data_IF_750501369266
#
_entry.id   IF_750501369266
#
_cell.length_a   1.000
_cell.length_b   1.000
_cell.length_c   1.000
_cell.angle_alpha   90.00
_cell.angle_beta   90.00
_cell.angle_gamma   90.00
#
_symmetry.space_group_name_H-M   'P 1'
#
loop_
_entity.id
_entity.type
_entity.pdbx_description
1 polymer ?
#
# COMPACT_ATOMS: atom_id res chain seq x y z
N UNK A 1 29.22 4.74 19.39
CA UNK A 1 28.32 5.06 18.65
C UNK A 1 27.55 3.44 17.78
N UNK A 2 26.29 3.22 18.57
CA UNK A 2 25.38 2.69 18.25
C UNK A 2 24.13 3.38 17.83
N UNK A 3 24.01 2.88 16.70
CA UNK A 3 23.01 3.27 15.85
C UNK A 3 21.72 1.98 15.93
N UNK A 4 21.09 2.17 17.40
CA UNK A 4 20.39 0.90 17.37
C UNK A 4 19.11 1.54 16.23
N UNK A 5 18.99 0.30 14.82
CA UNK A 5 18.04 0.20 13.50
C UNK A 5 17.26 0.00 14.43
N UNK A 6 16.03 0.84 14.63
CA UNK A 6 14.72 0.17 15.07
C UNK A 6 13.98 -0.37 13.59
N UNK A 7 14.09 -1.96 13.76
CA UNK A 7 12.75 -2.24 12.65
C UNK A 7 12.00 -1.50 12.79
N UNK A 8 11.25 -0.63 12.04
CA UNK A 8 9.88 -0.07 12.34
C UNK A 8 9.16 -1.68 11.11
N UNK A 9 8.71 -2.47 11.91
CA UNK A 9 7.56 -3.37 11.26
C UNK A 9 7.23 -2.83 9.65
N UNK A 10 7.93 -3.07 8.87
CA UNK A 10 7.13 -3.09 7.42
C UNK A 10 6.40 -4.28 7.22
N UNK A 11 5.38 -4.64 7.90
CA UNK A 11 4.34 -5.63 7.53
C UNK A 11 3.82 -5.02 6.67
N UNK A 12 3.62 -5.34 5.19
CA UNK A 12 2.65 -5.13 4.17
C UNK A 12 3.55 -4.16 2.57
N UNK A 13 4.90 -4.43 2.58
CA UNK A 13 5.66 -3.74 1.27
C UNK A 13 5.25 -4.60 -0.24
N UNK A 14 4.20 -5.40 0.18
CA UNK A 14 3.83 -6.23 -0.95
C UNK A 14 2.33 -6.34 -1.52
N UNK A 15 1.32 -6.23 -2.25
CA UNK A 15 0.09 -6.76 -2.10
C UNK A 15 0.26 -8.21 -1.95
N UNK A 16 -0.69 -8.90 -0.93
CA UNK A 16 -0.65 -10.14 -0.21
C UNK A 16 -1.68 -10.81 -1.52
N UNK A 17 -2.46 -10.13 -2.57
CA UNK A 17 -3.11 -11.40 -3.55
C UNK A 17 -2.18 -11.57 -4.87
N UNK A 18 -1.54 -10.68 -5.08
CA UNK A 18 -0.52 -10.84 -6.17
C UNK A 18 0.76 -10.41 -6.47
N UNK A 19 1.26 -10.17 -4.74
CA UNK A 19 3.02 -9.84 -4.70
C UNK A 19 3.80 -8.99 -5.33
N UNK A 20 2.90 -7.99 -5.96
CA UNK A 20 3.14 -6.40 -6.34
C UNK A 20 3.74 -5.64 -5.22
N UNK A 21 5.02 -5.04 -5.60
CA UNK A 21 5.22 -4.41 -4.16
C UNK A 21 4.08 -3.07 -4.25
N UNK A 22 3.61 -2.45 -3.40
CA UNK A 22 2.93 -1.48 -3.01
C UNK A 22 3.22 -0.20 -3.12
N UNK A 23 4.91 0.25 -3.47
CA UNK A 23 5.40 1.36 -3.40
C UNK A 23 5.69 1.17 -5.07
N UNK A 24 5.86 0.30 -5.68
CA UNK A 24 5.91 0.07 -7.09
C UNK A 24 5.04 0.73 -8.21
N UNK A 25 5.52 1.81 -8.71
CA UNK A 25 4.74 2.10 -10.15
C UNK A 25 4.26 0.84 -11.06
N UNK A 26 3.31 0.52 -11.64
CA UNK A 26 2.43 1.29 -11.23
C UNK A 26 0.87 1.49 -10.85
N UNK A 27 0.62 1.75 -9.43
CA UNK A 27 -0.65 1.93 -8.76
C UNK A 27 -1.13 2.85 -9.05
N UNK A 28 -2.57 2.36 -8.96
CA UNK A 28 -3.94 3.87 -9.55
C UNK A 28 -3.89 4.87 -8.46
N UNK A 29 -3.73 6.05 -8.06
CA UNK A 29 -4.64 6.80 -7.54
C UNK A 29 -6.47 7.45 -7.51
N UNK A 30 -6.65 6.54 -6.60
CA UNK A 30 -8.16 6.43 -6.64
C UNK A 30 -8.96 7.76 -6.35
N UNK A 31 -8.12 8.04 -4.90
CA UNK A 31 -8.87 9.23 -4.27
C UNK A 31 -7.54 9.53 -3.45
N UNK A 32 -7.73 11.22 -2.66
CA UNK A 32 -6.96 11.84 -1.31
C UNK A 32 -7.77 12.38 -1.01
N UNK A 33 -7.63 12.56 -0.06
CA UNK A 33 -8.44 12.95 1.05
C UNK A 33 -7.27 14.09 2.24
N UNK A 34 -8.20 14.98 2.08
CA UNK A 34 -6.51 15.58 3.53
C UNK A 34 -7.34 15.77 4.97
N UNK A 35 -6.50 15.75 5.90
CA UNK A 35 -7.19 15.20 7.07
C UNK A 35 -6.24 16.66 8.25
N UNK A 36 -6.91 16.81 9.79
CA UNK A 36 -6.35 17.84 10.08
C UNK A 36 -4.48 17.03 10.36
N UNK A 37 -4.31 15.68 10.53
CA UNK A 37 -3.04 15.24 10.66
C UNK A 37 -1.98 15.02 9.40
N UNK A 38 -2.31 15.45 7.60
CA UNK A 38 -1.95 15.26 6.72
C UNK A 38 -2.63 14.85 5.82
N UNK A 39 -2.84 13.13 5.04
CA UNK A 39 -3.91 13.13 4.47
C UNK A 39 -3.84 11.72 4.56
N UNK A 40 -5.12 11.14 3.72
CA UNK A 40 -5.37 9.93 3.34
C UNK A 40 -5.28 9.71 1.93
N UNK A 41 -4.43 8.88 1.17
CA UNK A 41 -4.36 8.18 -0.40
C UNK A 41 -4.86 6.67 -0.43
N UNK A 42 -5.99 6.75 -0.91
CA UNK A 42 -6.10 5.34 -2.09
C UNK A 42 -5.79 4.98 -3.23
N UNK A 43 -5.13 3.87 -3.32
CA UNK A 43 -4.55 3.42 -4.38
C UNK A 43 -5.08 2.24 -4.65
N UNK A 44 -5.56 1.86 -6.16
CA UNK A 44 -5.25 0.42 -7.02
C UNK A 44 -4.14 -0.20 -7.22
N UNK A 45 -4.40 -1.54 -6.60
CA UNK A 45 -3.13 -2.57 -7.37
C UNK A 45 -3.63 -3.06 -8.45
N UNK A 46 -3.05 -3.06 -9.58
CA UNK A 46 -3.50 -4.35 -10.73
C UNK A 46 -4.12 -5.63 -10.52
N UNK A 47 -3.86 -5.63 -9.77
CA UNK A 47 -4.78 -6.95 -9.26
C UNK A 47 -6.28 -6.54 -8.79
N UNK A 48 -6.78 -5.25 -8.85
CA UNK A 48 -7.80 -4.56 -8.21
C UNK A 48 -8.30 -4.83 -6.43
N UNK A 49 -7.19 -5.02 -5.82
CA UNK A 49 -6.58 -4.66 -4.05
C UNK A 49 -6.87 -2.74 -4.06
N UNK A 50 -8.06 -3.15 -3.17
CA UNK A 50 -7.91 -1.32 -2.54
C UNK A 50 -6.86 -1.12 -1.42
N UNK A 51 -6.09 -0.14 -1.33
CA UNK A 51 -5.47 -0.04 -0.12
C UNK A 51 -5.61 1.58 0.60
N UNK A 52 -5.39 1.76 1.47
CA UNK A 52 -5.49 3.13 2.13
C UNK A 52 -3.89 3.27 3.09
N UNK A 53 -3.83 4.57 2.72
CA UNK A 53 -2.63 4.88 2.71
C UNK A 53 -2.85 6.09 3.65
N UNK A 54 -2.35 6.09 5.07
CA UNK A 54 -1.87 7.78 5.52
C UNK A 54 -0.46 7.55 5.57
N UNK A 55 -0.77 9.22 4.91
CA UNK A 55 0.94 9.68 4.73
C UNK A 55 0.60 11.27 5.63
N UNK A 56 1.25 11.21 6.73
CA UNK A 56 1.64 12.60 7.85
C UNK A 56 2.92 12.28 8.15
N UNK A 57 3.30 12.98 9.02
CA UNK A 57 5.22 13.18 9.39
C UNK A 57 5.89 12.06 9.84
N UNK A 58 4.86 11.13 10.17
CA UNK A 58 5.63 10.07 10.19
C UNK A 58 5.96 9.13 8.85
N UNK A 59 5.59 9.53 7.72
CA UNK A 59 5.97 8.82 6.71
C UNK A 59 4.44 8.32 6.30
N UNK A 60 4.48 7.18 5.38
CA UNK A 60 3.63 6.62 4.72
C UNK A 60 3.16 5.27 5.29
N UNK A 61 2.03 4.91 5.60
CA UNK A 61 1.64 3.61 6.07
C UNK A 61 0.52 3.16 5.69
N UNK A 62 0.24 2.00 5.44
CA UNK A 62 -1.08 1.08 4.40
C UNK A 62 -1.63 0.94 5.91
N UNK A 63 -2.99 1.61 6.12
CA UNK A 63 -3.90 1.16 7.23
C UNK A 63 -5.44 0.50 6.63
N UNK A 64 -5.32 0.08 5.59
CA UNK A 64 -6.29 -0.65 5.02
C UNK A 64 -6.05 -1.30 4.16
N UNK A 65 -6.71 -2.45 3.71
CA UNK A 65 -6.43 -3.31 2.67
C UNK A 65 -7.55 -4.29 2.29
N UNK A 66 -8.58 -3.95 1.12
CA UNK A 66 -9.68 -4.47 0.60
C UNK A 66 -9.01 -5.80 -0.23
N UNK A 67 -9.83 -6.82 -0.55
CA UNK A 67 -9.69 -7.91 -1.35
C UNK A 67 -9.97 -7.39 -2.59
N UNK A 68 -9.40 -8.09 -3.80
CA UNK A 68 -10.55 -7.95 -5.34
C UNK A 68 -10.85 -8.02 -5.57
N UNK A 69 -12.09 -7.08 -5.93
CA UNK A 69 -13.50 -7.35 -6.46
C UNK A 69 -13.58 -8.30 -7.30
N UNK A 70 -12.89 -8.57 -8.50
CA UNK A 70 -12.86 -9.70 -9.17
C UNK A 70 -11.60 -9.74 -10.33
N UNK A 71 -10.96 -10.83 -9.47
CA UNK A 71 -9.82 -11.72 -10.71
C UNK A 71 -10.39 -12.30 -10.53
N UNK A 72 -10.33 -13.49 -11.70
CA UNK A 72 -9.86 -15.27 -11.80
C UNK A 72 -7.93 -14.93 -11.27
N UNK A 73 -7.70 -15.52 -10.91
CA UNK A 73 -6.31 -15.93 -10.30
C UNK A 73 -5.44 -15.73 -11.68
N UNK A 74 -5.15 -14.94 -12.38
CA UNK A 74 -4.18 -14.84 -13.06
C UNK A 74 -2.61 -14.78 -12.32
N UNK A 75 -1.71 -16.41 -11.82
CA UNK A 75 -0.31 -16.13 -11.75
C UNK A 75 0.26 -14.96 -12.83
N UNK A 76 0.56 -14.06 -12.21
CA UNK A 76 1.32 -13.17 -12.82
C UNK A 76 2.85 -13.18 -12.45
N UNK A 77 3.55 -14.40 -13.99
CA UNK A 77 4.63 -14.13 -14.67
C UNK A 77 5.18 -15.80 -14.23
N UNK A 78 5.85 -16.86 -15.44
CA UNK A 78 6.27 -16.36 -16.68
C UNK A 78 7.55 -15.08 -16.76
#
# INVERSE_FOLDING_TARGET
>A
MTSTTGVTGTTGTVCPYCGWPDDAEPFQVVSRHGTAAGSTVWTRCGCGSLQARAVDGRGVRVVSRSRPADLPSSRAGQ
#
